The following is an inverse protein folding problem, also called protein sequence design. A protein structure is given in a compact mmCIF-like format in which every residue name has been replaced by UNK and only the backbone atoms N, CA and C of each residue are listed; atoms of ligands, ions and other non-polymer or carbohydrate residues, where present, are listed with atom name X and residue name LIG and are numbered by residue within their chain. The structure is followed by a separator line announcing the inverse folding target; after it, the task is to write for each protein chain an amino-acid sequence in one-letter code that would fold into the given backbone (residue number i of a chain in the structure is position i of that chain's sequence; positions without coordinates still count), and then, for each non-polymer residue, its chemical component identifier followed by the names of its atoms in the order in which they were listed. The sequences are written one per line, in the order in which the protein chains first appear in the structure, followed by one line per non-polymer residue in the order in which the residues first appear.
data_IF_171334608117
#
_entry.id   IF_171334608117
#
_cell.length_a   1.000
_cell.length_b   1.000
_cell.length_c   1.000
_cell.angle_alpha   90.00
_cell.angle_beta   90.00
_cell.angle_gamma   90.00
#
_symmetry.space_group_name_H-M   'P 1'
#
loop_
_entity.id
_entity.type
_entity.pdbx_description
1 polymer ?
#
# COMPACT_ATOMS: atom_id res chain seq x y z
N UNK A 1 28.14 2.64 -7.40
CA UNK A 1 27.82 2.26 -6.16
C UNK A 1 29.03 1.72 -5.26
N UNK A 2 28.79 2.27 -4.12
CA UNK A 2 29.66 2.04 -3.12
C UNK A 2 29.10 0.35 -2.59
N UNK A 3 30.09 -0.65 -1.99
CA UNK A 3 29.58 -1.53 -1.06
C UNK A 3 28.02 -1.67 -0.45
N UNK A 4 28.77 -0.27 0.49
CA UNK A 4 27.76 0.08 1.65
C UNK A 4 26.25 0.27 1.20
N UNK A 5 26.06 0.92 0.27
CA UNK A 5 25.06 1.60 -0.20
C UNK A 5 24.47 0.59 -0.87
N UNK A 6 25.06 -0.51 -1.85
CA UNK A 6 24.56 -1.94 -2.13
C UNK A 6 23.61 -2.60 -0.99
N UNK A 7 24.38 -2.73 0.01
CA UNK A 7 23.90 -3.64 1.08
C UNK A 7 22.18 -3.02 1.75
N UNK A 8 22.37 -1.84 1.59
CA UNK A 8 20.94 -0.98 2.25
C UNK A 8 20.15 -1.42 0.97
N UNK A 9 20.81 -1.22 -0.12
CA UNK A 9 19.30 -1.46 -1.20
C UNK A 9 18.83 -3.04 -1.46
N UNK A 10 20.16 -3.82 -0.70
CA UNK A 10 19.53 -5.65 -0.83
C UNK A 10 18.19 -5.32 0.25
N UNK A 11 19.01 -4.99 1.67
CA UNK A 11 18.25 -4.80 2.94
C UNK A 11 16.26 -4.31 2.46
N UNK A 12 16.24 -3.42 2.00
CA UNK A 12 15.45 -2.62 1.29
C UNK A 12 14.48 -4.12 0.87
N UNK A 13 15.44 -4.51 -0.05
CA UNK A 13 14.58 -5.03 -1.01
C UNK A 13 13.84 -6.29 -0.60
N UNK A 14 14.21 -6.64 0.88
CA UNK A 14 13.90 -7.90 1.99
C UNK A 14 13.04 -7.45 2.53
N UNK A 15 13.00 -6.25 3.19
CA UNK A 15 12.01 -5.40 3.60
C UNK A 15 10.51 -5.41 3.56
N UNK A 16 10.29 -4.77 2.15
CA UNK A 16 9.23 -4.44 1.75
C UNK A 16 8.44 -5.76 0.92
N UNK A 17 9.42 -6.61 0.42
CA UNK A 17 7.93 -8.10 0.69
C UNK A 17 7.58 -8.53 1.63
N UNK A 18 8.83 -8.87 2.61
CA UNK A 18 8.28 -9.35 3.80
C UNK A 18 7.16 -9.04 4.26
N UNK A 19 7.05 -7.48 4.23
CA UNK A 19 5.74 -7.13 4.88
C UNK A 19 4.78 -7.44 4.24
N UNK A 20 4.86 -7.85 2.99
CA UNK A 20 2.98 -8.87 2.25
C UNK A 20 3.22 -9.70 2.70
N UNK A 21 3.97 -10.71 3.26
CA UNK A 21 4.19 -11.98 3.30
C UNK A 21 2.99 -12.43 4.65
N UNK A 22 2.78 -11.55 6.22
CA UNK A 22 1.86 -11.54 6.92
C UNK A 22 -0.16 -11.89 6.47
N UNK A 23 -0.30 -10.67 5.68
CA UNK A 23 -1.15 -10.05 4.81
C UNK A 23 -1.78 -11.27 3.63
N UNK A 24 -0.45 -12.10 3.12
CA UNK A 24 -0.60 -13.27 2.20
C UNK A 24 -1.15 -14.36 2.51
N UNK A 25 -0.54 -14.48 4.10
CA UNK A 25 -1.04 -15.89 4.80
C UNK A 25 -2.20 -15.59 5.53
N UNK A 26 -2.74 -14.33 5.89
CA UNK A 26 -3.83 -14.49 6.11
C UNK A 26 -4.79 -14.55 5.12
N UNK A 27 -4.93 -13.95 4.42
CA UNK A 27 -5.83 -14.46 3.03
C UNK A 27 -5.95 -15.56 2.74
N UNK A 28 -4.84 -16.99 2.50
CA UNK A 28 -4.94 -17.76 2.64
C UNK A 28 -5.22 -18.84 3.54
N UNK A 29 -5.12 -18.43 4.90
CA UNK A 29 -5.98 -19.15 5.81
C UNK A 29 -7.45 -18.47 6.34
N UNK A 30 -7.77 -17.30 5.95
CA UNK A 30 -9.00 -17.18 6.36
C UNK A 30 -10.06 -17.16 5.34
N UNK A 31 -9.40 -16.51 4.08
CA UNK A 31 -10.47 -16.35 2.79
C UNK A 31 -11.28 -15.23 2.93
N UNK A 32 -10.90 -14.59 4.18
CA UNK A 32 -11.16 -13.40 4.37
C UNK A 32 -10.86 -12.06 3.19
N UNK A 33 -11.82 -11.33 2.33
CA UNK A 33 -11.21 -10.53 1.59
C UNK A 33 -12.16 -9.24 1.25
N UNK A 34 -13.23 -9.14 2.23
CA UNK A 34 -13.74 -7.63 2.12
C UNK A 34 -13.45 -6.62 2.69
N UNK A 35 -12.25 -7.04 2.99
CA UNK A 35 -11.48 -5.24 3.05
C UNK A 35 -10.48 -5.22 1.80
N UNK A 36 -10.15 -5.89 1.11
CA UNK A 36 -9.13 -5.52 0.48
C UNK A 36 -10.13 -4.87 -0.72
N UNK A 37 -9.18 -4.39 -1.58
CA UNK A 37 -9.39 -2.93 -3.03
C UNK A 37 -8.93 -3.70 -3.89
N UNK A 38 -9.87 -4.34 -4.91
CA UNK A 38 -9.49 -5.05 -6.12
C UNK A 38 -8.83 -3.66 -6.88
N UNK A 39 -9.48 -2.95 -7.27
CA UNK A 39 -8.49 -1.81 -7.73
C UNK A 39 -7.87 -1.28 -7.58
N UNK A 40 -7.25 -1.26 -6.29
CA UNK A 40 -6.03 -1.07 -5.60
C UNK A 40 -5.28 -1.71 -6.11
N UNK A 41 -5.00 -2.72 -5.71
CA UNK A 41 -4.30 -3.86 -6.21
C UNK A 41 -4.17 -4.63 -7.55
N UNK A 42 -4.95 -3.66 -8.47
CA UNK A 42 -4.88 -3.68 -9.82
C UNK A 42 -3.53 -2.47 -10.43
N UNK A 43 -4.08 -1.13 -9.75
CA UNK A 43 -2.81 -0.17 -10.06
C UNK A 43 -1.81 -0.07 -9.49
N UNK A 44 -1.83 -1.02 -8.15
CA UNK A 44 -0.48 -1.15 -8.04
C UNK A 44 0.44 -2.52 -8.45
N UNK A 45 -0.16 -3.47 -8.85
CA UNK A 45 0.50 -4.38 -9.76
C UNK A 45 1.35 -3.74 -11.04
N UNK A 46 -0.28 -2.78 -11.87
CA UNK A 46 0.20 -2.16 -12.92
C UNK A 46 1.83 -1.73 -12.67
N UNK A 47 1.74 -0.56 -11.35
CA UNK A 47 2.61 -0.02 -10.97
C UNK A 47 4.04 -0.11 -10.47
N UNK A 48 3.75 -1.73 -9.97
CA UNK A 48 5.38 -2.80 -9.79
C UNK A 48 5.86 -2.91 -11.25
N UNK A 49 4.79 -3.07 -12.76
CA UNK A 49 5.32 -3.76 -14.12
C UNK A 49 6.28 -2.31 -14.27
N UNK A 50 5.87 -1.10 -14.45
CA UNK A 50 6.38 -0.26 -14.58
C UNK A 50 7.52 0.50 -14.19
N UNK A 51 7.42 0.27 -12.54
CA UNK A 51 8.69 0.37 -11.72
C UNK A 51 9.76 -0.57 -11.89
N UNK A 52 9.36 -1.88 -12.35
CA UNK A 52 10.14 -2.92 -12.83
C UNK A 52 11.27 -2.18 -13.91
N UNK A 53 10.34 -2.25 -15.27
CA UNK A 53 10.90 -1.94 -16.48
C UNK A 53 12.04 -0.81 -16.12
N UNK A 54 11.41 -0.13 -15.39
CA UNK A 54 12.27 1.27 -15.20
C UNK A 54 13.61 0.81 -14.45
N UNK A 55 13.51 -0.23 -13.73
CA UNK A 55 14.64 -0.63 -12.88
C UNK A 55 15.57 -1.65 -13.84
N UNK A 56 15.03 -2.51 -14.83
CA UNK A 56 15.95 -3.53 -15.99
C UNK A 56 16.27 -1.99 -16.71
N UNK A 57 15.87 -1.15 -17.53
CA UNK A 57 16.46 -0.63 -18.54
C UNK A 57 16.86 1.11 -17.88
N UNK A 58 17.41 1.51 -16.53
CA UNK A 58 17.99 2.17 -16.20
C UNK A 58 19.62 2.26 -16.70
N UNK A 59 20.09 3.47 -16.96
CA UNK A 59 21.11 3.79 -17.33
C UNK A 59 21.86 4.64 -16.57
N UNK A 60 23.45 4.35 -16.38
CA UNK A 60 24.23 3.67 -17.07
C UNK A 60 24.02 1.61 -16.49
N UNK A 61 23.38 2.14 -15.86
CA UNK A 61 23.61 0.20 -14.58
C UNK A 61 21.97 -0.48 -14.29
N UNK A 62 21.55 -1.55 -14.74
CA UNK A 62 20.30 -1.72 -13.83
C UNK A 62 20.37 -1.90 -12.32
N UNK A 63 19.30 -1.27 -12.05
CA UNK A 63 18.97 -1.18 -10.52
C UNK A 63 18.65 -2.52 -10.15
N UNK A 64 19.68 -3.64 -9.63
CA UNK A 64 19.58 -5.21 -8.76
C UNK A 64 18.42 -5.01 -7.67
N UNK A 65 18.82 -4.46 -7.07
CA UNK A 65 17.95 -4.46 -5.66
C UNK A 65 16.75 -3.86 -5.84
N UNK A 66 16.12 -2.98 -6.68
CA UNK A 66 14.93 -2.83 -6.95
C UNK A 66 14.27 -3.85 -7.92
N UNK A 67 15.12 -4.63 -9.00
CA UNK A 67 14.65 -5.24 -9.63
C UNK A 67 14.18 -6.80 -8.70
N UNK A 68 14.81 -7.37 -7.68
CA UNK A 68 14.73 -8.00 -6.87
C UNK A 68 13.64 -7.84 -6.14
N UNK A 69 13.60 -6.83 -5.54
CA UNK A 69 12.20 -5.71 -4.44
C UNK A 69 11.22 -6.20 -5.29
N UNK A 70 10.88 -5.40 -6.97
CA UNK A 70 9.76 -5.07 -7.38
C UNK A 70 9.23 -6.53 -7.82
N UNK A 71 10.02 -7.37 -8.11
CA UNK A 71 9.96 -9.13 -8.77
C UNK A 71 9.37 -9.17 -7.60
N UNK A 72 9.61 -9.96 -6.64
CA UNK A 72 9.04 -10.66 -5.38
C UNK A 72 7.53 -9.98 -5.10
N UNK A 73 7.43 -8.60 -4.71
CA UNK A 73 6.05 -7.75 -4.76
C UNK A 73 5.23 -8.29 -5.73
N UNK A 74 6.06 -8.13 -7.14
CA UNK A 74 4.99 -8.68 -8.18
C UNK A 74 4.03 -10.02 -8.02
N UNK A 75 4.98 -10.57 -7.44
CA UNK A 75 4.38 -12.38 -7.19
C UNK A 75 3.69 -12.37 -6.16
N UNK A 76 3.71 -11.53 -4.90
CA UNK A 76 3.03 -11.09 -3.88
C UNK A 76 1.55 -10.54 -4.29
N UNK A 77 1.97 -9.72 -4.99
CA UNK A 77 0.21 -8.57 -5.63
C UNK A 77 -0.57 -9.55 -6.28
N UNK A 78 0.22 -10.36 -7.27
CA UNK A 78 -0.78 -11.15 -8.61
C UNK A 78 -1.58 -12.28 -7.19
N UNK A 79 -0.95 -12.73 -6.39
CA UNK A 79 -1.04 -13.62 -6.02
C UNK A 79 -2.38 -13.43 -4.50
N UNK A 80 -2.40 -12.07 -4.24
CA UNK A 80 -3.27 -11.35 -3.27
C UNK A 80 -4.51 -10.79 -4.23
N UNK A 81 -4.02 -10.33 -5.59
CA UNK A 81 -5.19 -10.21 -6.14
C UNK A 81 -6.53 -11.10 -6.97
N UNK A 82 -5.37 -12.45 -7.46
CA UNK A 82 -5.79 -13.70 -7.82
C UNK A 82 -6.84 -14.29 -6.67
N UNK A 83 -6.26 -14.25 -5.18
CA UNK A 83 -7.38 -14.76 -4.21
C UNK A 83 -8.43 -14.20 -4.18
N UNK A 84 -8.34 -12.37 -4.14
CA UNK A 84 -9.35 -12.04 -3.68
C UNK A 84 -10.05 -12.24 -4.59
N UNK A 85 -10.24 -11.83 -6.19
CA UNK A 85 -10.97 -11.92 -7.40
C UNK A 85 -11.38 -13.25 -6.92
N UNK A 86 -10.68 -14.41 -6.93
CA UNK A 86 -11.65 -15.85 -6.47
C UNK A 86 -12.55 -15.91 -5.18
N UNK A 87 -12.27 -15.17 -4.46
CA UNK A 87 -13.25 -15.35 -3.34
C UNK A 87 -14.30 -14.72 -3.62
N UNK A 88 -14.33 -13.20 -4.01
CA UNK A 88 -15.41 -12.43 -4.75
C UNK A 88 -16.43 -13.09 -5.98
N UNK A 89 -15.56 -13.81 -6.79
CA UNK A 89 -16.84 -14.58 -7.76
C UNK A 89 -17.33 -15.75 -7.15
N UNK A 90 -16.04 -16.40 -6.36
CA UNK A 90 -17.47 -17.90 -5.38
C UNK A 90 -18.01 -17.17 -4.50
N UNK A 91 -17.71 -16.53 -3.55
CA UNK A 91 -18.66 -16.02 -2.89
C UNK A 91 -19.94 -15.26 -3.17
N UNK A 92 -20.05 -14.49 -4.88
CA UNK A 92 -21.11 -14.58 -5.76
C UNK A 92 -22.24 -15.71 -5.95
N UNK A 93 -21.79 -16.96 -5.43
CA UNK A 93 -22.69 -18.13 -5.48
C UNK A 93 -24.09 -17.55 -4.70
N UNK A 94 -23.98 -16.10 -3.38
CA UNK A 94 -25.23 -15.84 -3.18
C UNK A 94 -25.52 -14.70 -2.70
N UNK A 95 -26.48 -13.92 -3.10
CA UNK A 95 -27.08 -12.60 -2.73
C UNK A 95 -26.18 -11.62 -3.87
N UNK A 96 -26.56 -10.83 -4.69
CA UNK A 96 -27.63 -9.43 -4.95
C UNK A 96 -27.12 -7.99 -4.83
N UNK A 97 -25.60 -8.32 -3.73
CA UNK A 97 -25.70 -6.99 -3.36
C UNK A 97 -24.40 -6.69 -3.88
N UNK A 98 -23.63 -7.50 -4.77
CA UNK A 98 -22.17 -7.15 -5.39
C UNK A 98 -21.91 -6.12 -6.78
N UNK A 99 -23.44 -5.96 -7.27
CA UNK A 99 -23.74 -5.30 -8.36
C UNK A 99 -23.30 -3.63 -8.76
N UNK A 100 -24.01 -2.96 -7.10
CA UNK A 100 -24.02 -2.43 -6.86
C UNK A 100 -22.52 -1.25 -6.71
N UNK A 101 -21.98 -2.33 -6.31
CA UNK A 101 -20.16 -1.33 -5.78
C UNK A 101 -19.09 -1.52 -6.87
N UNK A 102 -19.65 -3.10 -7.64
CA UNK A 102 -18.62 -3.02 -8.96
C UNK A 102 -18.75 -1.60 -9.93
N UNK A 103 -20.28 -1.13 -10.00
CA UNK A 103 -20.74 0.11 -10.94
C UNK A 103 -20.18 1.25 -10.48
N UNK A 104 -20.11 1.24 -9.22
CA UNK A 104 -19.49 2.46 -8.07
C UNK A 104 -18.12 2.63 -8.33
N UNK A 105 -16.97 1.23 -8.73
CA UNK A 105 -15.94 1.67 -9.17
C UNK A 105 -15.56 2.57 -10.10
N UNK A 106 -16.15 1.12 -11.31
CA UNK A 106 -16.11 1.90 -12.68
C UNK A 106 -16.59 3.13 -13.21
N UNK A 107 -17.81 3.67 -12.17
CA UNK A 107 -18.39 5.12 -12.58
C UNK A 107 -17.62 6.82 -11.78
N UNK A 108 -16.77 6.36 -10.60
CA UNK A 108 -16.38 7.20 -10.25
C UNK A 108 -14.57 7.46 -10.04
N UNK A 109 -14.39 6.30 -9.60
CA UNK A 109 -12.92 6.12 -9.24
C UNK A 109 -12.18 5.58 -10.66
N UNK A 110 -12.45 5.02 -11.61
CA UNK A 110 -11.36 4.72 -12.61
C UNK A 110 -11.61 5.59 -13.62
N UNK A 111 -12.73 6.51 -13.84
CA UNK A 111 -12.67 7.86 -14.67
C UNK A 111 -11.49 9.04 -13.85
N UNK A 112 -11.22 8.93 -12.63
CA UNK A 112 -10.82 9.92 -11.68
C UNK A 112 -9.10 9.25 -11.83
N UNK A 113 -8.86 8.14 -12.11
CA UNK A 113 -7.59 7.65 -11.84
C UNK A 113 -7.30 7.50 -13.36
N UNK A 114 -7.80 7.98 -14.16
CA UNK A 114 -7.86 7.89 -15.68
C UNK A 114 -7.29 9.03 -16.22
N UNK A 115 -8.24 10.33 -15.51
CA UNK A 115 -8.26 11.93 -16.05
C UNK A 115 -7.02 12.29 -15.02
N UNK A 116 -6.62 11.68 -13.77
CA UNK A 116 -4.86 11.87 -13.16
C UNK A 116 -3.99 11.04 -14.03
N UNK A 117 -4.08 10.20 -14.60
CA UNK A 117 -3.84 9.30 -15.54
C UNK A 117 -3.35 10.18 -17.07
N UNK A 118 -4.26 10.70 -17.50
CA UNK A 118 -4.45 11.52 -18.56
C UNK A 118 -3.79 12.53 -18.31
N UNK A 119 -4.36 13.30 -16.82
CA UNK A 119 -3.49 15.12 -17.09
C UNK A 119 -2.18 14.67 -16.76
N UNK A 120 -1.35 13.48 -16.29
CA UNK A 120 -0.20 13.28 -15.90
C UNK A 120 0.44 13.23 -17.01
N UNK A 121 -0.08 11.95 -18.35
CA UNK A 121 0.43 11.85 -19.59
C UNK A 121 0.77 12.97 -20.41
N UNK A 122 -0.18 14.01 -20.10
CA UNK A 122 -0.67 14.93 -20.96
C UNK A 122 0.61 15.80 -20.58
N UNK A 123 0.72 16.03 -19.06
CA UNK A 123 1.97 16.38 -18.31
C UNK A 123 3.16 16.13 -18.39
N UNK A 124 3.51 14.76 -19.30
CA UNK A 124 4.69 14.24 -19.52
C UNK A 124 5.28 14.67 -20.97
N UNK A 125 3.83 14.58 -21.50
CA UNK A 125 3.63 14.70 -23.34
C UNK A 125 4.10 16.21 -23.55
N UNK A 126 3.54 17.39 -22.31
CA UNK A 126 4.05 18.51 -22.51
C UNK A 126 5.28 18.83 -22.21
N UNK A 127 6.07 18.18 -20.83
CA UNK A 127 7.15 17.78 -20.66
C UNK A 127 8.06 17.55 -21.52
N UNK A 128 8.06 16.29 -22.25
CA UNK A 128 9.10 15.61 -23.70
C UNK A 128 8.73 16.70 -24.83
N UNK A 129 7.93 17.71 -24.76
CA UNK A 129 7.71 18.23 -26.16
C UNK A 129 8.54 19.49 -25.45
N UNK A 130 8.82 20.06 -24.11
CA UNK A 130 9.68 21.25 -24.00
C UNK A 130 10.88 20.56 -23.01
N UNK A 131 11.70 19.17 -23.93
CA UNK A 131 13.05 19.08 -23.13
C UNK A 131 13.22 18.69 -21.86
N UNK A 132 12.27 18.25 -20.96
CA UNK A 132 12.22 18.49 -19.59
C UNK A 132 12.54 17.24 -19.33
N UNK A 133 12.21 16.15 -19.89
CA UNK A 133 12.51 14.96 -18.97
C UNK A 133 13.34 14.54 -20.52
N UNK A 134 14.75 14.01 -20.53
CA UNK A 134 15.07 13.47 -21.33
C UNK A 134 15.66 11.75 -21.40
N UNK A 135 15.04 11.56 -21.02
CA UNK A 135 15.16 10.01 -21.51
C UNK A 135 13.94 9.22 -20.79
N UNK A 136 13.07 8.10 -21.77
CA UNK A 136 12.35 6.83 -21.56
C UNK A 136 12.39 6.81 -20.01
N UNK A 137 13.51 6.50 -19.45
CA UNK A 137 13.84 6.29 -18.01
C UNK A 137 12.82 6.70 -16.80
N UNK A 138 12.93 8.37 -16.97
CA UNK A 138 12.29 8.91 -16.53
C UNK A 138 10.86 8.87 -16.42
N UNK A 139 10.48 8.83 -17.63
CA UNK A 139 9.29 8.89 -18.08
C UNK A 139 8.32 7.28 -16.91
N UNK A 140 9.06 6.75 -17.27
CA UNK A 140 8.92 5.07 -16.44
C UNK A 140 9.10 5.13 -15.07
N UNK A 141 10.22 5.90 -14.85
CA UNK A 141 10.75 5.70 -13.12
C UNK A 141 9.14 6.47 -12.61
N UNK A 142 8.94 8.00 -13.09
CA UNK A 142 8.20 8.61 -12.07
C UNK A 142 6.32 7.83 -12.13
N UNK A 143 6.16 7.59 -13.23
CA UNK A 143 4.89 6.86 -13.60
C UNK A 143 4.90 5.32 -12.69
N UNK A 144 6.02 4.77 -12.42
CA UNK A 144 5.54 4.00 -11.54
C UNK A 144 5.58 4.09 -9.93
N UNK A 145 6.51 4.99 -9.84
CA UNK A 145 6.43 5.79 -8.51
C UNK A 145 4.89 6.13 -8.17
N UNK A 146 4.47 6.81 -9.12
CA UNK A 146 2.84 7.43 -9.00
C UNK A 146 1.48 6.37 -8.35
N UNK A 147 2.01 5.59 -9.67
CA UNK A 147 1.03 4.48 -9.50
C UNK A 147 1.02 3.63 -8.05
N UNK A 148 2.28 3.20 -7.73
CA UNK A 148 2.14 2.64 -6.42
C UNK A 148 1.75 3.77 -5.65
N UNK A 149 2.06 4.76 -5.13
CA UNK A 149 2.05 5.64 -4.02
C UNK A 149 0.62 5.81 -4.22
N UNK A 150 -0.38 6.12 -5.26
CA UNK A 150 -1.91 6.13 -4.79
C UNK A 150 -2.64 5.09 -4.73
N UNK A 151 -2.08 3.37 -4.92
CA UNK A 151 -2.42 2.35 -5.02
C UNK A 151 -3.18 2.26 -3.76
N UNK A 152 -2.27 2.52 -2.69
CA UNK A 152 -2.13 2.43 -0.91
C UNK A 152 -2.96 4.10 -0.42
N UNK A 153 -3.22 4.67 -0.86
CA UNK A 153 -4.46 6.54 -0.44
C UNK A 153 -5.84 5.79 -0.07
N UNK A 154 -6.58 4.48 -0.80
CA UNK A 154 -7.94 4.22 -0.60
C UNK A 154 -7.78 3.28 0.80
N UNK A 155 -7.07 2.68 0.84
CA UNK A 155 -6.53 2.01 2.46
C UNK A 155 -6.75 2.76 3.21
N UNK A 156 -5.83 3.91 3.53
CA UNK A 156 -5.65 4.59 4.61
C UNK A 156 -7.17 5.50 4.93
N UNK A 157 -7.48 6.43 3.64
CA UNK A 157 -8.89 6.79 3.71
C UNK A 157 -9.84 5.81 4.24
N UNK A 158 -9.91 4.72 3.99
CA UNK A 158 -10.87 3.64 4.34
C UNK A 158 -10.79 3.30 5.96
N UNK A 159 -9.54 3.48 6.35
CA UNK A 159 -9.45 3.50 8.01
C UNK A 159 -9.75 4.36 8.62
N UNK A 160 -9.68 5.35 8.14
CA UNK A 160 -10.16 7.19 9.01
C UNK A 160 -11.31 7.17 8.82
N UNK A 161 -12.16 6.38 8.21
CA UNK A 161 -13.70 6.68 7.88
C UNK A 161 -14.43 5.48 8.93
N UNK A 162 -13.41 4.50 8.68
CA UNK A 162 -14.61 3.07 8.84
C UNK A 162 -14.17 3.21 10.83
N UNK A 163 -12.37 3.45 11.20
CA UNK A 163 -12.04 3.61 12.05
C UNK A 163 -11.65 1.48 12.65
N UNK A 164 -11.75 0.81 11.65
CA UNK A 164 -12.06 -0.32 12.23
C UNK A 164 -10.79 -1.47 11.69
N UNK A 165 -9.96 -1.68 12.53
CA UNK A 165 -8.47 -2.00 12.43
C UNK A 165 -8.66 -3.40 12.35
N UNK A 166 -9.57 -4.16 12.46
CA UNK A 166 -9.76 -5.84 12.83
C UNK A 166 -8.85 -6.47 11.32
N UNK A 167 -8.89 -6.12 10.72
CA UNK A 167 -8.12 -6.68 9.06
C UNK A 167 -6.84 -6.37 9.31
N UNK A 168 -6.47 -5.13 9.82
CA UNK A 168 -4.84 -4.82 9.06
C UNK A 168 -3.98 -5.27 10.42
N UNK A 169 -2.27 -5.53 9.68
CA UNK A 169 -1.67 -5.98 10.30
C UNK A 169 -0.92 -4.83 11.01
N UNK A 170 -0.22 -5.13 12.03
CA UNK A 170 0.65 -3.58 12.59
C UNK A 170 2.29 -3.84 12.29
N UNK A 171 2.33 -5.10 12.16
CA UNK A 171 3.89 -6.24 12.27
C UNK A 171 4.02 -5.34 10.64
N UNK A 172 2.96 -5.90 10.00
CA UNK A 172 3.34 -5.47 8.19
C UNK A 172 3.14 -4.13 8.15
N UNK A 173 2.77 -3.15 8.35
CA UNK A 173 2.58 -2.02 8.14
C UNK A 173 4.22 -1.25 9.04
N UNK A 174 4.55 -1.14 10.14
CA UNK A 174 5.81 -1.04 10.88
C UNK A 174 7.43 -2.02 9.89
N UNK A 175 7.46 -3.63 9.47
CA UNK A 175 8.27 -3.73 8.57
C UNK A 175 8.55 -3.02 7.20
N UNK A 176 6.88 -2.72 6.65
CA UNK A 176 7.04 -2.05 5.57
C UNK A 176 7.83 -0.26 5.69
N UNK A 177 7.53 0.32 6.41
CA UNK A 177 7.75 1.61 6.78
C UNK A 177 9.08 1.40 7.48
N UNK A 178 9.99 -0.05 7.83
CA UNK A 178 11.31 -0.07 7.92
C UNK A 178 11.89 0.37 6.90
N UNK A 179 11.25 -0.54 5.42
CA UNK A 179 11.77 -0.76 3.97
C UNK A 179 11.62 0.41 3.65
N UNK A 180 11.01 0.78 3.31
CA UNK A 180 10.63 2.61 2.61
C UNK A 180 11.60 2.99 3.08
N UNK A 181 11.90 3.79 4.43
CA UNK A 181 13.56 3.89 4.76
C UNK A 181 14.20 3.74 4.22
N UNK A 182 14.96 2.59 4.12
CA UNK A 182 16.02 2.02 3.87
C UNK A 182 16.14 1.98 2.22
N UNK A 183 14.44 2.20 1.51
CA UNK A 183 14.94 3.15 0.07
C UNK A 183 15.49 4.36 -0.28
N UNK A 184 14.86 4.84 1.13
CA UNK A 184 14.95 6.50 0.69
C UNK A 184 16.62 6.85 1.45
N UNK A 185 17.29 5.86 2.02
CA UNK A 185 18.70 6.00 1.80
C UNK A 185 19.20 5.73 1.23
N UNK A 186 18.68 4.12 0.48
CA UNK A 186 19.29 4.08 -1.22
C UNK A 186 19.21 4.64 -1.98
N UNK A 187 18.21 5.27 -1.96
CA UNK A 187 18.09 6.03 -3.35
C UNK A 187 19.00 7.60 -3.20
N UNK A 188 18.56 8.20 -2.08
CA UNK A 188 19.66 9.04 -1.72
C UNK A 188 21.51 9.10 -1.79
N UNK A 189 21.73 8.14 -0.90
CA UNK A 189 23.35 7.57 -1.30
C UNK A 189 23.12 6.82 -2.81
N UNK A 190 22.54 6.81 -3.77
CA UNK A 190 22.72 6.40 -5.33
C UNK A 190 23.67 7.47 -5.98
N UNK A 191 24.67 7.51 -6.40
CA UNK A 191 25.44 7.96 -7.71
C UNK A 191 24.98 8.05 -8.93
N UNK A 192 24.20 8.72 -9.98
CA UNK A 192 23.98 9.79 -9.59
C UNK A 192 22.42 9.63 -8.72
N UNK A 193 21.89 10.54 -7.95
CA UNK A 193 20.45 10.13 -7.06
C UNK A 193 19.19 9.65 -7.95
N UNK A 194 18.90 8.59 -7.21
CA UNK A 194 17.80 8.05 -8.18
C UNK A 194 16.17 8.67 -7.48
N UNK A 195 15.80 9.68 -8.25
CA UNK A 195 15.18 10.49 -7.78
C UNK A 195 13.99 9.93 -8.18
N UNK A 196 13.13 9.56 -9.13
CA UNK A 196 12.28 8.64 -8.55
C UNK A 196 11.68 7.64 -7.91
N UNK A 197 12.79 7.13 -7.31
CA UNK A 197 12.90 5.91 -6.34
C UNK A 197 12.58 6.31 -4.83
N UNK A 198 13.49 7.92 -4.78
CA UNK A 198 13.50 8.57 -3.44
C UNK A 198 12.18 9.17 -3.52
N UNK A 199 11.48 10.23 -4.54
CA UNK A 199 10.46 10.57 -4.36
C UNK A 199 9.26 9.92 -4.14
N UNK A 200 8.93 8.97 -4.92
CA UNK A 200 8.11 7.55 -4.41
C UNK A 200 8.34 7.00 -3.18
N UNK A 201 9.11 6.76 -2.34
CA UNK A 201 9.32 5.85 -1.54
C UNK A 201 8.95 7.00 -0.33
N UNK A 202 9.64 8.44 -0.18
CA UNK A 202 9.06 9.29 0.49
C UNK A 202 7.68 9.64 0.31
N UNK A 203 6.83 9.58 -0.65
CA UNK A 203 5.45 9.74 -0.43
C UNK A 203 4.74 8.42 0.42
N UNK A 204 5.15 7.50 0.15
CA UNK A 204 4.76 6.00 0.62
C UNK A 204 5.23 6.29 2.18
N UNK A 205 6.24 6.50 2.37
CA UNK A 205 6.62 6.43 3.76
C UNK A 205 5.42 7.61 4.59
N UNK A 206 5.02 8.66 4.16
CA UNK A 206 4.41 9.44 4.71
C UNK A 206 3.06 8.41 4.76
N UNK A 207 1.96 8.68 3.63
CA UNK A 207 1.35 7.64 3.36
C UNK A 207 1.16 6.54 4.62
N UNK A 208 2.21 5.61 4.59
CA UNK A 208 1.92 4.15 5.48
C UNK A 208 2.22 4.92 7.27
N UNK A 209 3.09 6.27 7.62
CA UNK A 209 2.92 6.47 8.27
C UNK A 209 1.79 7.31 8.84
N UNK A 210 1.17 7.92 8.07
CA UNK A 210 -0.46 8.41 8.29
C UNK A 210 -0.97 7.15 8.81
N UNK A 211 -0.64 6.00 7.80
CA UNK A 211 -1.73 4.36 8.60
C UNK A 211 -1.16 3.62 9.41
N UNK A 212 -0.07 3.70 9.76
CA UNK A 212 0.34 3.57 11.51
C UNK A 212 -0.23 4.41 12.42
N UNK A 213 -0.66 5.44 12.23
CA UNK A 213 -0.40 6.53 13.28
C UNK A 213 -1.99 6.47 13.50
N UNK A 214 -2.89 6.40 12.20
CA UNK A 214 -4.23 6.00 12.46
C UNK A 214 -4.99 4.34 13.42
N UNK A 215 -3.78 3.48 12.99
CA UNK A 215 -3.65 2.60 13.55
C UNK A 215 -3.97 2.29 15.05
N UNK A 216 -2.67 2.94 15.66
CA UNK A 216 -2.43 3.23 17.02
C UNK A 216 -3.04 3.75 17.63
N UNK A 217 -3.73 5.14 16.97
CA UNK A 217 -5.08 5.82 17.70
C UNK A 217 -5.98 5.01 17.09
N UNK A 218 -7.12 4.36 16.75
CA UNK A 218 -8.02 3.49 17.01
C UNK A 218 -7.64 2.44 17.81
N UNK A 219 -6.55 1.14 18.03
CA UNK A 219 -6.41 0.82 18.78
C UNK A 219 -6.45 1.00 20.86
N UNK A 220 -6.06 2.07 20.84
CA UNK A 220 -5.73 2.77 21.66
C UNK A 220 -7.31 3.63 22.38
N UNK A 221 -7.90 4.40 21.50
CA UNK A 221 -9.18 4.33 21.82
C UNK A 221 -9.91 3.17 22.34
N UNK A 222 -10.49 1.99 21.33
CA UNK A 222 -10.93 0.61 21.59
C UNK A 222 -10.51 0.70 22.92
N UNK A 223 -8.98 0.17 23.45
CA UNK A 223 -8.72 -0.04 25.13
C UNK A 223 -9.35 0.31 25.67
N UNK A 224 -9.51 1.94 25.73
CA UNK A 224 -10.49 2.64 27.09
C UNK A 224 -11.96 3.16 27.01
N UNK A 225 -12.22 2.78 25.67
CA UNK A 225 -13.90 2.37 25.83
C UNK A 225 -14.25 0.91 26.41
N UNK A 226 -13.39 0.73 26.50
CA UNK A 226 -13.55 -1.55 27.11
C UNK A 226 -13.36 -1.30 28.37
N UNK A 227 -12.16 -0.50 29.02
CA UNK A 227 -11.77 -0.06 30.26
C UNK A 227 -13.43 0.94 30.50
N UNK A 228 -13.22 1.43 29.99
CA UNK A 228 -15.02 2.54 30.57
C UNK A 228 -15.59 1.76 31.13
N UNK A 229 -16.35 1.03 30.12
CA UNK A 229 -17.11 0.18 30.07
C UNK A 229 -17.25 -1.13 30.95
N UNK A 230 -16.00 -1.66 31.54
CA UNK A 230 -15.72 -2.83 32.19
C UNK A 230 -16.17 -1.82 33.53
N UNK A 231 -15.65 -0.83 34.12
CA UNK A 231 -15.69 0.18 34.91
C UNK A 231 -17.49 0.57 35.12
N UNK A 232 -17.90 0.67 34.45
CA UNK A 232 -19.36 0.90 34.75
C UNK A 232 -20.14 -0.58 34.56
N UNK A 233 -19.77 -1.32 34.02
CA UNK A 233 -20.53 -2.70 34.93
C UNK A 233 -20.21 -3.16 35.99
N UNK A 234 -18.81 -2.89 36.43
CA UNK A 234 -18.95 -3.53 38.02
C UNK A 234 -19.32 -2.29 39.10
N UNK A 235 -19.92 -1.14 38.56
CA UNK A 235 -20.60 -0.05 39.37
C UNK A 235 -21.24 -0.70 39.45
N UNK A 236 -22.60 -0.91 38.57
CA UNK A 236 -24.13 -1.25 38.31
C UNK A 236 -23.88 -2.53 39.23
N UNK A 237 -22.63 -3.43 39.18
CA UNK A 237 -23.12 -5.08 39.96
C UNK A 237 -23.14 -4.38 41.39
N UNK A 238 -21.84 -3.77 41.86
CA UNK A 238 -21.79 -3.40 43.28
C UNK A 238 -23.13 -2.50 43.91
N UNK A 239 -24.07 -1.43 43.00
CA UNK A 239 -24.83 -0.98 43.57
C UNK A 239 -25.93 -1.80 43.66
N UNK A 240 -26.52 -2.51 42.55
CA UNK A 240 -27.50 -3.62 42.93
C UNK A 240 -27.22 -4.40 43.67
N UNK A 241 -26.18 -4.93 44.40
CA UNK A 241 -25.94 -6.00 45.50
C UNK A 241 -26.57 -5.12 46.73
N UNK A 242 -26.06 -4.16 46.82
CA UNK A 242 -26.27 -2.65 47.76
C UNK A 242 -27.88 -2.30 48.20
N UNK A 243 -28.18 -2.88 47.18
CA UNK A 243 -30.21 -2.31 47.16
C UNK A 243 -30.68 -3.77 47.53
N UNK A 244 -30.53 -4.85 47.51
CA UNK A 244 -30.98 -5.93 48.28
C UNK A 244 -31.07 -6.41 49.16
N UNK A 245 -30.52 -5.75 50.28
CA UNK A 245 -30.33 -5.87 51.67
C UNK A 245 -30.98 -4.50 52.36
#
# INVERSE_FOLDING_TARGET
MSTPVLVVGYLASIFIPLAFLPQTIKIIKTRETKGISIPAYTIYFIGIITFLTFAVFKTPKMDIPMIICQTINGLFAITILSLTIYNVVIMKKNKSSVSKIETLSKTFILPIALLICCGLLIGIGFALKNGTLKTYNDVMGYSGAILISVAFLPQTYKLFKTKNTKGLSLITTLVYHLGLTLFIIYASLSNPINYPLLLGNIFGWVVNFCLLFLICYNLYQNRDDNHKGNKNKQKVKNGAGNAAH
#
